data_IF_832447787284
#
_entry.id   IF_832447787284
#
_cell.length_a   1.000
_cell.length_b   1.000
_cell.length_c   1.000
_cell.angle_alpha   90.00
_cell.angle_beta   90.00
_cell.angle_gamma   90.00
#
_symmetry.space_group_name_H-M   'P 1'
#
loop_
_entity.id
_entity.type
_entity.pdbx_description
1 polymer ?
#
# COMPACT_ATOMS: atom_id res chain seq x y z
N UNK A 1 -16.62 50.44 23.29
CA UNK A 1 -16.73 49.05 23.72
C UNK A 1 -16.81 48.38 22.43
N UNK A 2 -17.85 48.81 21.69
CA UNK A 2 -18.20 47.71 20.56
C UNK A 2 -16.93 47.77 19.45
N UNK A 3 -16.20 48.62 18.85
CA UNK A 3 -14.81 48.55 18.17
C UNK A 3 -13.79 47.30 18.27
N UNK A 4 -13.89 47.28 19.68
CA UNK A 4 -12.74 46.14 20.44
C UNK A 4 -13.26 44.36 20.05
N UNK A 5 -14.93 44.65 20.06
CA UNK A 5 -15.47 43.58 19.73
C UNK A 5 -15.57 42.73 18.41
N UNK A 6 -15.75 44.01 17.62
CA UNK A 6 -15.43 43.51 15.75
C UNK A 6 -14.21 43.50 15.67
N UNK A 7 -13.25 44.14 15.82
CA UNK A 7 -12.11 43.87 15.70
C UNK A 7 -11.28 42.12 15.97
N UNK A 8 -12.00 41.81 17.37
CA UNK A 8 -11.62 40.60 17.77
C UNK A 8 -12.15 39.42 16.98
N UNK A 9 -13.44 39.61 16.73
CA UNK A 9 -14.34 38.28 16.21
C UNK A 9 -13.85 38.56 14.83
N UNK A 10 -12.92 39.35 13.94
CA UNK A 10 -12.61 39.80 12.65
C UNK A 10 -11.40 39.11 12.51
N UNK A 11 -10.41 39.45 13.78
CA UNK A 11 -9.14 38.68 13.66
C UNK A 11 -8.98 36.76 13.93
N UNK A 12 -10.23 36.66 15.09
CA UNK A 12 -10.76 35.17 15.03
C UNK A 12 -11.02 34.59 13.52
N UNK A 13 -12.01 35.14 12.96
CA UNK A 13 -12.41 34.70 11.32
C UNK A 13 -11.13 34.39 10.79
N UNK A 14 -9.81 35.52 10.79
CA UNK A 14 -8.93 34.78 9.63
C UNK A 14 -8.32 34.12 10.11
N UNK A 15 -7.67 33.85 11.29
CA UNK A 15 -7.32 32.38 11.99
C UNK A 15 -7.66 31.67 11.37
N UNK A 16 -9.44 31.48 11.39
CA UNK A 16 -9.98 30.08 11.71
C UNK A 16 -9.70 30.04 10.23
N UNK A 17 -10.01 30.76 9.12
CA UNK A 17 -9.45 30.57 7.84
C UNK A 17 -8.69 30.07 7.16
N UNK A 18 -6.95 30.82 7.87
CA UNK A 18 -6.20 30.54 7.47
C UNK A 18 -5.81 29.04 8.03
N UNK A 19 -6.25 28.42 9.75
CA UNK A 19 -6.25 26.89 9.57
C UNK A 19 -6.63 26.13 8.60
N UNK A 20 -8.03 26.49 8.78
CA UNK A 20 -8.86 25.63 7.60
C UNK A 20 -8.66 25.68 5.97
N UNK A 21 -7.61 26.84 5.27
CA UNK A 21 -6.75 26.56 4.18
C UNK A 21 -5.89 25.90 4.23
N UNK A 22 -5.12 26.39 5.50
CA UNK A 22 -3.95 25.43 5.72
C UNK A 22 -4.15 23.79 5.89
N UNK A 23 -5.16 23.33 6.78
CA UNK A 23 -5.70 21.64 6.89
C UNK A 23 -5.86 20.82 5.01
N UNK A 24 -6.90 22.09 4.29
CA UNK A 24 -6.82 21.63 3.29
C UNK A 24 -5.63 21.31 2.01
N UNK A 25 -4.89 22.05 2.00
CA UNK A 25 -3.53 21.78 1.42
C UNK A 25 -2.61 20.49 2.19
N UNK A 26 -2.89 20.74 3.53
CA UNK A 26 -1.66 19.44 3.93
C UNK A 26 -2.59 18.12 3.07
N UNK A 27 -3.95 18.21 3.41
CA UNK A 27 -4.66 17.04 3.65
C UNK A 27 -4.96 16.75 1.65
N UNK A 28 -4.25 18.07 0.95
CA UNK A 28 -4.84 17.44 -0.48
C UNK A 28 -2.69 16.63 -0.73
N UNK A 29 -1.72 17.57 -0.25
CA UNK A 29 -0.56 17.22 -0.62
C UNK A 29 -0.57 15.38 0.16
N UNK A 30 -0.78 15.35 1.14
CA UNK A 30 -0.91 14.23 1.68
C UNK A 30 -1.80 13.05 1.01
N UNK A 31 -3.09 13.68 0.32
CA UNK A 31 -3.68 12.70 -0.51
C UNK A 31 -2.85 12.34 -2.10
N UNK A 32 -1.40 13.29 -2.80
CA UNK A 32 -0.87 12.45 -3.73
C UNK A 32 -0.04 11.87 -3.46
N UNK A 33 0.29 11.61 -2.25
CA UNK A 33 1.41 10.47 -1.69
C UNK A 33 0.83 8.93 -1.83
N UNK A 34 -0.83 9.13 -1.54
CA UNK A 34 -1.98 7.62 -1.45
C UNK A 34 -2.20 7.16 -2.44
N UNK A 35 -2.13 5.89 -3.26
CA UNK A 35 -2.45 5.17 -4.63
C UNK A 35 -3.95 4.39 -4.30
N UNK A 36 -4.89 4.58 -3.57
CA UNK A 36 -5.64 3.71 -3.59
C UNK A 36 -7.05 3.70 -4.22
N UNK A 37 -7.39 4.56 -4.93
CA UNK A 37 -7.78 5.14 -6.07
C UNK A 37 -7.36 4.18 -7.41
N UNK A 38 -6.15 4.63 -7.27
CA UNK A 38 -5.01 3.97 -8.71
C UNK A 38 -5.37 2.68 -8.78
N UNK A 39 -4.94 1.72 -7.73
CA UNK A 39 -4.85 0.64 -7.47
C UNK A 39 -5.97 0.16 -7.88
N UNK A 40 -7.06 0.76 -7.11
CA UNK A 40 -8.64 -0.19 -7.37
C UNK A 40 -9.14 -0.20 -9.01
N UNK A 41 -8.77 1.49 -9.69
CA UNK A 41 -8.71 1.35 -11.03
C UNK A 41 -7.85 0.10 -12.00
N UNK A 42 -6.80 -0.04 -11.75
CA UNK A 42 -5.96 -0.89 -12.59
C UNK A 42 -6.65 -1.94 -11.97
N UNK A 43 -6.94 -2.57 -11.04
CA UNK A 43 -7.20 -4.09 -10.35
C UNK A 43 -8.62 -4.16 -11.38
N UNK A 44 -9.50 -3.65 -11.21
CA UNK A 44 -11.04 -3.76 -11.95
C UNK A 44 -10.74 -3.67 -13.40
N UNK A 45 -10.19 -2.79 -13.60
CA UNK A 45 -9.72 -2.98 -15.35
C UNK A 45 -9.29 -4.32 -16.10
N UNK A 46 -8.49 -4.67 -15.26
CA UNK A 46 -7.96 -6.28 -15.94
C UNK A 46 -9.16 -7.17 -15.40
N UNK A 47 -9.94 -6.94 -14.33
CA UNK A 47 -10.95 -7.77 -14.11
C UNK A 47 -11.92 -7.58 -15.23
N UNK A 48 -12.36 -6.64 -15.65
CA UNK A 48 -13.32 -6.26 -17.08
C UNK A 48 -13.01 -6.96 -17.62
N UNK A 49 -11.58 -6.78 -18.24
CA UNK A 49 -10.66 -7.76 -19.51
C UNK A 49 -11.41 -9.32 -19.58
N UNK A 50 -10.98 -9.37 -18.11
CA UNK A 50 -11.02 -11.03 -18.13
C UNK A 50 -12.60 -11.80 -18.05
N UNK A 51 -13.11 -10.97 -17.51
CA UNK A 51 -14.62 -11.42 -17.52
C UNK A 51 -15.20 -10.94 -19.17
N UNK A 52 -14.75 -10.31 -19.67
CA UNK A 52 -15.41 -10.01 -21.26
C UNK A 52 -14.18 -11.43 -21.99
N UNK A 53 -13.36 -11.94 -21.12
CA UNK A 53 -12.54 -12.94 -22.35
C UNK A 53 -11.85 -12.31 -23.23
N UNK A 54 -11.52 -11.09 -22.58
CA UNK A 54 -10.51 -10.35 -23.34
C UNK A 54 -8.70 -10.76 -22.89
N UNK A 55 -8.41 -11.65 -23.48
CA UNK A 55 -6.95 -11.89 -22.74
C UNK A 55 -5.84 -11.35 -22.92
N UNK A 56 -5.98 -10.47 -24.57
CA UNK A 56 -5.21 -9.42 -24.95
C UNK A 56 -5.39 -8.14 -24.02
N UNK A 57 -6.21 -7.73 -23.92
CA UNK A 57 -6.73 -6.35 -23.43
C UNK A 57 -5.94 -6.03 -21.52
N UNK A 58 -6.65 -7.85 -21.27
CA UNK A 58 -6.11 -8.18 -19.49
C UNK A 58 -4.99 -8.26 -19.67
N UNK A 59 -3.59 -8.95 -20.71
CA UNK A 59 -2.57 -9.20 -20.30
C UNK A 59 -1.77 -7.71 -20.43
N UNK A 60 -2.11 -6.81 -21.29
CA UNK A 60 -1.57 -5.27 -21.80
C UNK A 60 -2.11 -4.74 -20.31
N UNK A 61 -3.44 -4.63 -19.61
CA UNK A 61 -2.98 -3.59 -18.03
C UNK A 61 -2.74 -4.28 -17.18
N UNK A 62 -2.14 -5.76 -17.06
CA UNK A 62 -1.37 -6.23 -16.38
C UNK A 62 -0.18 -5.82 -16.00
N UNK A 63 0.78 -5.37 -17.41
CA UNK A 63 1.54 -5.40 -17.89
C UNK A 63 2.28 -3.82 -17.49
N UNK A 64 0.89 -2.96 -17.08
CA UNK A 64 1.18 -1.28 -16.32
C UNK A 64 1.49 -1.52 -15.33
N UNK A 65 1.23 -2.57 -14.35
CA UNK A 65 1.23 -2.38 -12.96
C UNK A 65 1.94 -3.77 -12.65
N UNK A 66 2.57 -4.36 -13.75
CA UNK A 66 3.50 -5.75 -12.86
C UNK A 66 5.14 -5.69 -14.03
N UNK A 67 6.46 -6.30 -13.43
CA UNK A 67 7.55 -5.91 -14.25
C UNK A 67 7.90 -7.18 -14.46
N UNK A 68 7.28 -8.04 -15.22
CA UNK A 68 7.30 -9.70 -15.56
C UNK A 68 6.48 -9.28 -17.27
N UNK A 69 7.15 -10.08 -17.65
CA UNK A 69 6.59 -10.30 -19.31
C UNK A 69 5.26 -11.00 -19.15
N UNK A 70 3.70 -10.49 -19.40
CA UNK A 70 2.71 -10.83 -19.35
C UNK A 70 2.27 -11.06 -20.39
N UNK A 71 3.01 -11.73 -21.95
CA UNK A 71 2.48 -12.07 -22.95
C UNK A 71 2.35 -13.67 -23.41
N UNK A 72 2.36 -14.30 -22.66
CA UNK A 72 1.77 -15.32 -22.18
C UNK A 72 1.32 -15.89 -21.53
N UNK A 73 0.60 -15.13 -20.28
CA UNK A 73 0.11 -15.77 -19.33
C UNK A 73 -1.45 -15.66 -19.44
N UNK A 74 -2.16 -17.18 -18.68
CA UNK A 74 -3.36 -17.48 -18.88
C UNK A 74 -4.16 -17.13 -18.10
N UNK A 75 -5.30 -16.67 -17.97
CA UNK A 75 -6.53 -15.94 -16.95
C UNK A 75 -6.02 -16.46 -15.26
N UNK A 76 -6.01 -17.47 -15.09
CA UNK A 76 -5.37 -17.99 -13.76
C UNK A 76 -3.85 -16.78 -13.27
N UNK A 77 -3.01 -16.92 -13.78
CA UNK A 77 -1.77 -15.82 -13.52
C UNK A 77 -2.17 -14.64 -13.96
N UNK A 78 -2.84 -14.30 -14.87
CA UNK A 78 -3.22 -12.57 -15.29
C UNK A 78 -4.17 -12.41 -13.85
N UNK A 79 -4.85 -13.22 -12.81
CA UNK A 79 -5.53 -12.70 -11.96
C UNK A 79 -4.36 -12.71 -10.73
N UNK A 80 -3.51 -13.84 -10.41
CA UNK A 80 -2.38 -13.80 -10.02
C UNK A 80 -1.85 -12.96 -9.44
N UNK A 81 -1.18 -12.36 -10.26
CA UNK A 81 -0.48 -10.75 -10.96
C UNK A 81 -1.07 -10.09 -10.47
N UNK A 82 -2.33 -9.50 -10.56
CA UNK A 82 -3.14 -8.73 -10.46
C UNK A 82 -3.12 -8.84 -8.27
N UNK A 83 -3.37 -9.82 -7.87
CA UNK A 83 -3.36 -9.61 -6.43
C UNK A 83 -1.88 -9.65 -5.85
N UNK A 84 -0.76 -10.19 -6.60
CA UNK A 84 0.22 -10.03 -6.47
C UNK A 84 0.50 -8.24 -5.82
N UNK A 85 0.37 -7.79 -7.44
CA UNK A 85 0.71 -6.07 -7.42
C UNK A 85 -0.25 -5.21 -6.24
N UNK A 86 -1.48 -5.90 -6.21
CA UNK A 86 -2.45 -4.91 -5.12
C UNK A 86 -1.72 -5.09 -3.99
N UNK A 87 -1.46 -6.53 -3.86
CA UNK A 87 -0.77 -6.59 -1.90
C UNK A 87 0.27 -6.10 -1.98
N UNK A 88 1.27 -5.59 -3.02
CA UNK A 88 3.01 -5.42 -3.11
C UNK A 88 2.26 -3.61 -2.99
N UNK A 89 1.50 -3.09 -3.42
CA UNK A 89 1.09 -1.64 -3.30
C UNK A 89 0.37 -1.42 -2.20
N UNK A 90 -0.20 -2.49 -1.43
CA UNK A 90 -0.94 -1.99 -0.42
C UNK A 90 0.32 -1.47 0.68
N UNK A 91 1.41 -1.89 0.65
CA UNK A 91 2.69 -1.22 1.14
C UNK A 91 3.18 -0.08 0.88
N UNK A 92 3.63 -0.17 -0.62
CA UNK A 92 4.36 1.03 -1.42
C UNK A 92 3.46 1.84 -1.95
N UNK A 93 2.19 2.44 -1.98
CA UNK A 93 1.31 3.35 -2.54
C UNK A 93 0.73 3.51 -1.38
N UNK A 94 0.25 2.91 0.06
CA UNK A 94 -0.65 3.74 1.02
C UNK A 94 0.21 3.13 2.60
N UNK A 95 0.53 2.21 2.96
CA UNK A 95 0.78 2.24 4.35
C UNK A 95 2.29 2.54 4.67
N UNK A 96 2.89 2.73 3.51
CA UNK A 96 4.48 3.02 3.76
C UNK A 96 4.32 4.68 3.57
N UNK A 97 3.51 5.26 3.03
CA UNK A 97 3.71 6.61 2.73
C UNK A 97 2.75 7.09 4.22
N UNK A 98 1.78 5.96 4.89
CA UNK A 98 1.39 6.64 5.70
C UNK A 98 1.92 6.47 6.91
N UNK A 99 2.60 5.49 7.31
CA UNK A 99 3.73 5.28 8.13
C UNK A 99 5.00 6.77 8.53
N UNK A 100 5.33 6.89 7.33
CA UNK A 100 6.90 7.90 7.56
C UNK A 100 5.71 9.53 7.48
N UNK A 101 4.84 9.52 6.96
CA UNK A 101 3.95 10.76 7.36
C UNK A 101 3.51 10.88 8.72
N UNK A 102 2.98 9.78 9.28
CA UNK A 102 3.04 9.69 11.15
C UNK A 102 4.40 9.97 12.00
N UNK A 103 5.38 9.52 11.05
CA UNK A 103 6.95 9.81 12.17
C UNK A 103 7.37 11.09 11.90
N UNK A 104 7.92 11.90 10.05
CA UNK A 104 8.15 13.06 10.13
C UNK A 104 7.01 13.97 9.18
N UNK A 105 5.75 13.77 9.17
CA UNK A 105 5.03 14.36 8.60
C UNK A 105 4.96 14.65 6.85
N UNK A 106 4.62 15.27 5.93
CA UNK A 106 4.34 15.50 4.78
C UNK A 106 6.12 15.14 4.08
N UNK A 107 6.92 15.89 4.21
CA UNK A 107 8.25 15.52 4.37
C UNK A 107 8.76 13.99 4.37
N UNK A 108 8.48 13.36 5.28
CA UNK A 108 8.40 11.70 5.45
C UNK A 108 7.86 11.33 4.41
N UNK A 109 6.61 11.56 4.16
CA UNK A 109 5.61 10.85 2.69
C UNK A 109 6.32 10.84 1.41
N UNK A 110 6.94 12.26 1.58
CA UNK A 110 6.87 12.53 -0.07
C UNK A 110 8.49 11.97 -0.11
N UNK A 111 9.47 11.87 0.84
CA UNK A 111 10.97 10.86 0.67
C UNK A 111 10.75 9.96 0.67
N UNK A 112 9.57 9.15 0.90
CA UNK A 112 9.36 7.64 1.04
C UNK A 112 9.23 7.39 -0.50
N UNK A 113 7.94 8.33 -0.79
CA UNK A 113 7.43 8.16 -2.52
C UNK A 113 8.24 7.95 -3.58
N UNK A 114 9.46 9.09 -3.14
CA UNK A 114 10.34 9.62 -4.22
C UNK A 114 11.36 8.58 -3.88
N UNK A 115 12.17 7.69 -2.91
CA UNK A 115 12.72 6.88 -2.98
C UNK A 115 11.89 5.21 -3.29
N UNK A 116 10.93 4.94 -3.40
CA UNK A 116 10.14 3.88 -3.86
C UNK A 116 9.56 4.25 -5.39
N UNK A 117 9.29 5.41 -5.90
CA UNK A 117 9.71 5.32 -7.26
C UNK A 117 11.11 5.40 -7.84
N UNK A 118 12.21 5.99 -7.27
CA UNK A 118 13.14 5.37 -7.94
C UNK A 118 13.86 4.15 -7.64
N UNK A 119 13.35 3.33 -6.94
CA UNK A 119 13.57 1.80 -7.09
C UNK A 119 12.74 1.43 -8.24
N UNK A 120 11.60 1.64 -8.38
CA UNK A 120 10.36 1.37 -9.34
C UNK A 120 10.77 1.57 -10.94
N UNK A 121 11.57 2.59 -11.01
CA UNK A 121 11.91 3.04 -12.07
C UNK A 121 13.57 2.53 -12.49
N UNK A 122 14.52 2.70 -11.57
CA UNK A 122 15.35 2.14 -12.14
C UNK A 122 16.36 0.76 -10.98
N UNK A 123 15.83 0.62 -9.88
CA UNK A 123 16.44 -0.69 -9.35
C UNK A 123 16.35 -2.31 -9.85
N UNK A 124 16.27 -1.75 -11.02
CA UNK A 124 16.72 -3.35 -12.17
C UNK A 124 17.89 -3.78 -11.78
N UNK A 125 18.20 -5.18 -11.18
CA UNK A 125 19.93 -5.87 -11.57
C UNK A 125 19.87 -5.89 -13.29
N UNK A 126 19.48 -5.13 -13.79
CA UNK A 126 20.30 -5.00 -15.49
C UNK A 126 21.58 -4.44 -15.47
N UNK A 127 22.51 -4.80 -16.48
CA UNK A 127 23.75 -3.71 -16.42
C UNK A 127 23.70 -2.55 -16.10
N UNK A 128 22.96 -1.83 -17.23
CA UNK A 128 23.20 -0.88 -17.06
C UNK A 128 22.84 -0.04 -15.72
N UNK A 129 21.61 -0.73 -14.96
CA UNK A 129 20.98 -0.15 -13.80
C UNK A 129 20.95 -0.72 -12.48
N UNK A 130 22.51 -1.88 -12.85
CA UNK A 130 23.11 -2.63 -11.55
C UNK A 130 23.89 -1.11 -10.32
N UNK A 131 24.79 -0.42 -10.88
CA UNK A 131 25.26 0.61 -9.79
C UNK A 131 24.72 1.39 -9.53
N UNK A 132 23.42 2.34 -10.90
CA UNK A 132 22.88 3.08 -10.55
C UNK A 132 21.23 3.05 -9.51
N UNK A 133 20.84 1.91 -9.76
CA UNK A 133 19.38 0.97 -9.05
C UNK A 133 20.06 1.09 -7.91
N UNK A 134 21.16 0.25 -7.35
CA UNK A 134 21.41 -0.38 -6.30
C UNK A 134 21.30 0.49 -5.06
N UNK A 135 21.55 1.99 -4.32
CA UNK A 135 21.24 2.89 -3.46
C UNK A 135 19.78 2.93 -3.61
N UNK A 136 18.78 3.18 -4.67
CA UNK A 136 17.74 3.50 -3.91
C UNK A 136 16.95 2.19 -3.88
N UNK A 137 16.89 0.88 -4.45
CA UNK A 137 16.38 -0.54 -3.86
C UNK A 137 17.21 -0.54 -2.99
N UNK A 138 18.02 -0.48 -2.32
CA UNK A 138 18.17 -0.93 -0.44
C UNK A 138 18.10 0.37 0.31
N UNK A 139 17.54 1.72 -0.21
CA UNK A 139 16.89 2.29 0.72
C UNK A 139 15.45 1.97 0.89
N UNK A 140 14.74 1.88 -0.45
CA UNK A 140 13.50 1.46 -0.59
C UNK A 140 13.06 -0.29 -0.04
N UNK A 141 14.20 -1.06 0.23
CA UNK A 141 14.20 -2.48 1.22
C UNK A 141 14.35 -2.48 2.30
N UNK A 142 14.93 -0.67 2.90
CA UNK A 142 15.46 -0.52 4.47
C UNK A 142 13.90 0.32 5.05
N UNK A 143 13.49 1.35 4.02
CA UNK A 143 11.65 1.69 4.52
C UNK A 143 10.75 0.94 4.33
N UNK A 144 10.62 0.00 3.26
CA UNK A 144 9.99 -0.96 3.68
C UNK A 144 9.81 -2.01 4.94
N UNK A 145 10.84 -2.28 5.63
CA UNK A 145 11.32 -3.28 6.27
C UNK A 145 10.20 -3.09 7.53
N UNK A 146 10.12 -1.73 8.38
CA UNK A 146 8.38 -2.20 9.60
C UNK A 146 7.26 -2.05 8.69
N UNK A 147 6.78 -1.26 7.78
CA UNK A 147 5.71 -1.21 7.29
C UNK A 147 5.08 -2.04 6.40
N UNK A 148 6.29 -2.73 5.83
CA UNK A 148 5.68 -4.48 5.53
C UNK A 148 4.92 -5.19 6.47
N UNK A 149 5.32 -5.11 7.76
CA UNK A 149 5.42 -6.51 8.34
C UNK A 149 4.10 -5.85 8.94
N UNK A 150 4.09 -4.62 10.16
CA UNK A 150 2.95 -3.98 10.47
C UNK A 150 1.43 -3.91 9.19
N UNK A 151 1.51 -4.16 7.91
CA UNK A 151 0.44 -4.05 7.13
C UNK A 151 0.00 -5.52 7.09
N UNK A 152 0.87 -6.79 6.57
CA UNK A 152 0.35 -7.70 6.96
C UNK A 152 -0.25 -8.21 8.20
N UNK A 153 0.24 -7.36 9.43
CA UNK A 153 -0.58 -7.85 10.58
C UNK A 153 -1.95 -7.52 10.73
N UNK A 154 -2.15 -6.19 9.71
CA UNK A 154 -3.08 -5.20 9.80
C UNK A 154 -3.83 -5.81 8.55
N UNK A 155 -3.55 -6.50 7.81
CA UNK A 155 -4.51 -7.16 6.99
C UNK A 155 -4.53 -8.42 7.63
N UNK A 156 -4.28 -9.22 8.58
CA UNK A 156 -4.91 -10.36 9.64
C UNK A 156 -6.42 -9.57 10.47
N UNK A 157 -5.96 -8.24 10.94
CA UNK A 157 -6.71 -7.93 11.52
C UNK A 157 -8.41 -7.42 10.52
N UNK A 158 -7.80 -7.10 9.52
CA UNK A 158 -8.94 -6.18 8.22
C UNK A 158 -9.76 -8.02 7.86
N UNK A 159 -9.22 -9.24 7.90
CA UNK A 159 -9.49 -10.41 7.42
C UNK A 159 -10.59 -10.96 8.59
N UNK A 160 -10.18 -11.01 9.58
CA UNK A 160 -10.86 -10.55 10.78
C UNK A 160 -12.38 -9.93 10.70
N UNK A 161 -12.37 -8.78 10.24
CA UNK A 161 -13.50 -7.81 10.05
C UNK A 161 -14.35 -8.26 8.95
N UNK A 162 -13.70 -8.80 8.08
CA UNK A 162 -14.31 -8.82 6.96
C UNK A 162 -14.96 -10.36 6.86
N UNK A 163 -14.94 -11.27 7.91
CA UNK A 163 -15.36 -12.57 7.41
C UNK A 163 -14.69 -13.50 7.14
N UNK A 164 -13.00 -13.62 6.49
CA UNK A 164 -12.27 -14.34 5.99
C UNK A 164 -11.61 -14.82 7.29
N UNK A 165 -11.02 -16.25 6.48
CA UNK A 165 -10.13 -16.95 7.21
C UNK A 165 -8.38 -16.17 7.91
N UNK A 166 -9.01 -15.36 8.81
CA UNK A 166 -7.55 -14.65 9.23
C UNK A 166 -6.53 -15.78 9.81
N UNK A 167 -6.99 -16.78 10.50
CA UNK A 167 -6.35 -17.60 11.42
C UNK A 167 -5.37 -18.14 10.08
N UNK A 168 -5.57 -18.56 8.64
CA UNK A 168 -4.41 -18.89 7.59
C UNK A 168 -4.43 -17.78 6.92
N UNK A 169 -4.73 -16.49 7.44
CA UNK A 169 -3.88 -14.97 6.80
C UNK A 169 -2.81 -15.40 7.86
N UNK A 170 -2.50 -14.97 9.01
CA UNK A 170 -1.44 -15.30 9.59
C UNK A 170 -0.33 -16.31 9.64
N UNK A 171 -1.29 -17.65 9.51
CA UNK A 171 -0.17 -18.92 9.43
C UNK A 171 0.66 -18.62 8.29
N UNK A 172 0.14 -17.88 6.88
CA UNK A 172 0.83 -17.98 5.34
C UNK A 172 1.52 -16.93 5.80
N UNK A 173 1.11 -15.77 6.55
CA UNK A 173 1.88 -14.97 6.67
C UNK A 173 3.15 -15.25 7.28
N UNK A 174 3.36 -15.56 8.03
CA UNK A 174 4.11 -16.25 9.14
C UNK A 174 5.46 -17.07 8.63
N UNK A 175 4.90 -18.07 7.66
CA UNK A 175 5.15 -19.08 6.60
C UNK A 175 6.06 -18.65 5.19
N UNK A 176 5.08 -17.75 4.70
CA UNK A 176 5.46 -17.37 3.52
C UNK A 176 6.30 -15.83 3.18
N UNK A 177 6.02 -15.07 4.13
CA UNK A 177 6.30 -13.52 3.89
C UNK A 177 7.77 -13.69 3.61
N UNK A 178 8.45 -14.81 4.03
CA UNK A 178 9.99 -14.28 3.28
C UNK A 178 10.42 -15.21 1.88
N UNK A 179 9.48 -15.60 1.25
CA UNK A 179 10.18 -16.41 -0.03
C UNK A 179 9.87 -15.84 -1.46
N UNK A 180 9.59 -14.25 -1.16
CA UNK A 180 10.20 -13.39 -2.51
C UNK A 180 11.31 -13.15 -2.19
N UNK A 181 11.68 -12.73 -3.65
CA UNK A 181 13.20 -12.17 -3.99
C UNK A 181 13.47 -10.41 -2.69
N UNK A 182 12.27 -9.48 -3.16
CA UNK A 182 12.09 -8.79 -1.96
C UNK A 182 11.93 -9.05 -0.75
N UNK A 183 12.91 -8.56 0.06
CA UNK A 183 12.60 -9.33 1.84
C UNK A 183 11.38 -8.49 2.84
N UNK A 184 10.45 -7.29 1.70
CA UNK A 184 9.18 -6.63 2.35
C UNK A 184 8.32 -7.70 1.77
N UNK A 185 7.97 -7.44 0.04
CA UNK A 185 6.95 -8.16 -0.29
C UNK A 185 6.01 -9.49 -0.48
N UNK A 186 6.99 -9.89 0.23
CA UNK A 186 6.35 -11.46 0.28
C UNK A 186 5.17 -11.27 1.42
N UNK A 187 5.72 -10.34 2.56
CA UNK A 187 4.64 -10.60 3.70
C UNK A 187 2.85 -9.47 3.32
N UNK A 188 2.55 -9.17 2.64
CA UNK A 188 1.47 -8.16 2.30
C UNK A 188 1.12 -9.23 1.55
N UNK A 189 1.76 -10.38 0.24
CA UNK A 189 1.76 -11.23 -0.74
C UNK A 189 1.05 -11.95 0.59
N UNK A 190 1.96 -12.73 0.99
CA UNK A 190 1.79 -14.12 1.80
C UNK A 190 -0.18 -13.51 2.53
N UNK A 191 -0.03 -12.77 3.48
CA UNK A 191 -1.00 -12.13 4.12
C UNK A 191 -2.30 -12.13 3.35
N UNK A 192 -2.39 -11.85 1.83
CA UNK A 192 -3.35 -11.74 0.95
C UNK A 192 -4.05 -13.02 0.77
N UNK A 193 -3.00 -13.89 0.37
CA UNK A 193 -3.23 -15.18 -0.15
C UNK A 193 -3.48 -15.61 1.08
N UNK A 194 -3.42 -16.03 1.97
CA UNK A 194 -3.90 -16.99 3.55
C UNK A 194 -5.30 -16.15 3.42
N UNK A 195 -5.95 -14.97 3.64
CA UNK A 195 -7.07 -14.56 3.89
C UNK A 195 -7.91 -15.10 2.61
N UNK A 196 -7.32 -14.80 1.76
CA UNK A 196 -8.15 -15.38 0.37
C UNK A 196 -8.19 -16.52 0.20
N UNK A 197 -7.35 -18.06 1.07
CA UNK A 197 -7.52 -19.33 0.21
C UNK A 197 -6.89 -19.80 -0.90
N UNK A 198 -6.06 -18.33 -1.91
CA UNK A 198 -5.82 -18.91 -2.81
C UNK A 198 -3.68 -19.10 -3.02
N UNK A 199 -3.53 -19.90 -4.24
CA UNK A 199 -2.32 -19.79 -4.46
C UNK A 199 -1.48 -18.50 -4.63
N UNK A 200 -0.66 -17.80 -4.53
CA UNK A 200 -0.59 -16.67 -5.86
C UNK A 200 1.30 -17.29 -6.08
N UNK A 201 1.45 -17.41 -7.14
CA UNK A 201 2.54 -17.92 -7.82
C UNK A 201 3.10 -16.44 -9.19
N UNK A 202 4.51 -16.58 -8.93
CA UNK A 202 4.79 -16.21 -9.68
C UNK A 202 6.19 -16.93 -10.29
N UNK A 203 6.05 -17.88 -11.91
CA UNK A 203 6.72 -18.80 -11.78
C UNK A 203 8.29 -18.62 -12.17
N UNK A 204 8.70 -19.90 -12.28
CA UNK A 204 10.16 -19.81 -11.69
C UNK A 204 10.93 -19.24 -10.69
N UNK A 205 9.89 -18.31 -9.65
CA UNK A 205 10.65 -17.35 -8.54
C UNK A 205 9.90 -17.75 -7.36
N UNK A 206 8.40 -17.82 -7.04
CA UNK A 206 8.14 -17.93 -5.74
C UNK A 206 6.35 -18.66 -6.05
N UNK A 207 6.21 -19.45 -5.11
CA UNK A 207 4.43 -19.45 -4.48
C UNK A 207 4.20 -19.23 -3.02
N UNK A 208 3.44 -18.53 -3.01
CA UNK A 208 3.03 -18.15 -1.84
C UNK A 208 0.67 -18.76 -1.35
N UNK A 209 0.77 -19.28 -0.19
CA UNK A 209 -0.40 -19.31 0.12
C UNK A 209 -0.65 -20.84 -0.44
N UNK A 210 -1.39 -21.01 -0.27
CA UNK A 210 -2.19 -22.60 -0.54
C UNK A 210 -3.36 -22.62 -1.61
N UNK A 211 -3.18 -23.82 -2.48
CA UNK A 211 -4.23 -23.60 -3.79
C UNK A 211 -5.28 -24.97 -2.92
N UNK A 212 -5.93 -23.99 -2.18
CA UNK A 212 -7.50 -24.64 -1.34
C UNK A 212 -8.55 -23.97 -2.04
N UNK A 213 -8.38 -22.91 -2.94
CA UNK A 213 -9.70 -22.39 -3.64
C UNK A 213 -9.29 -21.45 -4.75
N UNK A 214 -9.65 -21.72 -6.14
CA UNK A 214 -9.28 -21.01 -7.27
C UNK A 214 -9.34 -19.89 -7.41
N UNK A 215 -8.16 -18.71 -8.45
CA UNK A 215 -8.64 -17.24 -8.01
C UNK A 215 -9.58 -16.82 -8.93
N UNK A 216 -10.81 -16.30 -8.53
CA UNK A 216 -11.64 -16.41 -9.30
C UNK A 216 -11.52 -14.48 -9.29
N UNK A 217 -12.56 -14.35 -10.14
CA UNK A 217 -13.04 -12.56 -10.17
C UNK A 217 -13.55 -11.69 -8.78
N UNK A 218 -14.33 -12.55 -7.93
CA UNK A 218 -14.63 -12.27 -6.74
C UNK A 218 -13.47 -12.20 -5.54
N UNK A 219 -12.65 -13.03 -5.88
CA UNK A 219 -11.48 -12.46 -4.95
C UNK A 219 -10.56 -11.63 -5.26
N UNK A 220 -10.66 -11.23 -6.56
CA UNK A 220 -10.04 -9.96 -6.59
C UNK A 220 -10.97 -8.53 -6.02
N UNK A 221 -11.84 -8.66 -6.16
CA UNK A 221 -12.93 -7.62 -5.29
C UNK A 221 -12.33 -7.77 -3.35
N UNK A 222 -12.63 -8.59 -3.27
CA UNK A 222 -12.27 -9.29 -1.65
C UNK A 222 -10.97 -8.37 -1.53
N UNK A 223 -9.89 -8.68 -2.20
CA UNK A 223 -8.85 -8.00 -2.37
C UNK A 223 -8.66 -6.58 -2.00
N UNK A 224 -9.75 -5.89 -3.01
CA UNK A 224 -9.66 -4.38 -3.23
C UNK A 224 -10.27 -4.14 -2.02
N UNK A 225 -11.55 -4.83 -1.29
CA UNK A 225 -12.27 -4.38 0.16
C UNK A 225 -10.98 -4.77 1.04
N UNK A 226 -10.59 -5.64 1.26
CA UNK A 226 -9.04 -5.57 1.57
C UNK A 226 -8.31 -4.80 2.21
N UNK A 227 -7.88 -4.58 1.06
CA UNK A 227 -6.99 -2.98 1.21
C UNK A 227 -7.62 -2.10 1.08
N UNK A 228 -9.05 -1.55 1.23
CA UNK A 228 -9.44 -0.31 2.06
C UNK A 228 -9.45 -0.65 3.46
N UNK A 229 -10.13 -1.40 3.98
CA UNK A 229 -10.08 -1.67 5.15
C UNK A 229 -8.66 -1.97 6.31
N UNK A 230 -7.85 -2.51 5.22
CA UNK A 230 -6.08 -2.36 6.37
C UNK A 230 -5.84 -1.09 5.92
N UNK A 231 -6.07 0.02 4.66
CA UNK A 231 -5.92 0.67 4.75
C UNK A 231 -5.97 1.95 5.87
N UNK A 232 -7.84 1.90 6.55
CA UNK A 232 -8.38 2.31 7.35
C UNK A 232 -7.68 1.76 8.74
N UNK A 233 -7.67 0.75 8.77
CA UNK A 233 -7.11 0.01 9.67
C UNK A 233 -5.85 0.73 10.26
N UNK A 234 -5.01 1.03 9.29
CA UNK A 234 -3.75 1.24 9.53
C UNK A 234 -3.24 2.54 9.94
N UNK A 235 -3.88 3.63 9.31
CA UNK A 235 -4.30 4.80 9.80
C UNK A 235 -4.70 5.14 10.97
N UNK A 236 -5.74 4.29 11.54
CA UNK A 236 -6.05 4.41 13.10
C UNK A 236 -5.37 3.50 14.03
N UNK A 237 -4.57 2.48 14.09
CA UNK A 237 -4.11 1.48 14.81
C UNK A 237 -2.64 2.19 14.88
N UNK A 238 -1.63 2.17 13.46
CA UNK A 238 -0.58 2.79 13.87
C UNK A 238 -0.28 4.13 13.49
N UNK A 239 -0.47 4.68 12.71
CA UNK A 239 -0.58 5.91 12.45
C UNK A 239 -0.93 6.84 13.52
N UNK A 240 -2.31 7.12 13.87
CA UNK A 240 -2.34 8.20 15.15
C UNK A 240 -1.78 7.55 15.98
N UNK A 241 -1.79 6.35 16.36
CA UNK A 241 -0.83 6.50 17.55
C UNK A 241 0.30 6.65 18.06
N UNK A 242 1.22 6.74 16.71
CA UNK A 242 2.42 7.42 16.15
C UNK A 242 2.27 8.74 16.77
N UNK A 243 1.64 9.11 15.72
CA UNK A 243 1.35 10.93 15.92
C UNK A 243 1.33 11.63 16.92
N UNK A 244 0.54 11.20 17.92
CA UNK A 244 0.00 11.19 19.05
C UNK A 244 1.10 11.33 20.52
N UNK A 245 1.71 10.07 19.79
CA UNK A 245 2.69 10.02 20.77
C UNK A 245 4.69 11.15 20.61
N UNK A 246 4.37 11.03 19.28
CA UNK A 246 5.21 12.32 18.90
C UNK A 246 5.10 13.42 19.37
N UNK A 247 3.75 14.20 19.49
CA UNK A 247 3.25 15.45 19.74
C UNK A 247 3.07 15.71 21.17
N UNK A 248 2.94 14.31 21.54
CA UNK A 248 3.85 14.37 23.33
C UNK A 248 4.81 14.19 23.87
N UNK A 249 5.85 14.17 23.19
CA UNK A 249 7.10 13.99 23.13
C UNK A 249 7.51 15.30 23.03
N UNK A 250 7.30 15.96 22.29
CA UNK A 250 7.36 17.15 21.50
C UNK A 250 6.91 18.26 22.48
N UNK A 251 5.73 17.81 23.45
CA UNK A 251 4.88 18.94 24.00
C UNK A 251 5.67 18.87 25.89
N UNK A 252 6.64 17.99 26.01
CA UNK A 252 7.57 17.46 27.34
C UNK A 252 8.66 18.15 26.81
N UNK A 253 9.17 18.01 25.75
CA UNK A 253 10.74 18.41 25.53
C UNK A 253 10.95 20.16 25.33
N UNK A 254 9.43 20.58 25.68
CA UNK A 254 9.36 22.21 25.02
C UNK A 254 8.73 23.22 26.62
N UNK A 255 8.31 22.47 27.37
CA UNK A 255 8.02 22.41 28.80
C UNK A 255 9.01 22.82 29.66
#
# INVERSE_FOLDING_TARGET
MLFRSQFSVNLINFELLYIAFSVIIFAVLFKMTIAIRGMQTHALDILDAVQKDDLILARKNLSMIVKRNTKDLDKKHILSGTLESLSENIVDGITGPMFYFALFGLPGAFVYRIVNTVDSMVGYKTEMFKNLGWFGANCDNILNYIPSRLTGLTMVLGSMILGHDWRNCYTIFKRDGKKTDSPNAGYPMAALAGALGTKLEKIEHYSLGTDTQEITSQKVKDAITLMKVTSLLFFGIVSIPIILFISLLESILIA
#
